data_IF_568912411454
#
_entry.id   IF_568912411454
#
_cell.length_a   1.000
_cell.length_b   1.000
_cell.length_c   1.000
_cell.angle_alpha   90.00
_cell.angle_beta   90.00
_cell.angle_gamma   90.00
#
_symmetry.space_group_name_H-M   'P 1'
#
loop_
_entity.id
_entity.type
_entity.pdbx_description
1 polymer ?
#
# COMPACT_ATOMS: atom_id res chain seq x y z
N UNK A 1 7.75 15.90 -5.06
CA UNK A 1 7.73 14.78 -4.25
C UNK A 1 7.38 13.49 -5.42
N UNK A 2 8.14 12.52 -5.63
CA UNK A 2 7.11 11.23 -6.09
C UNK A 2 5.96 10.96 -5.33
N UNK A 3 4.72 11.09 -6.51
CA UNK A 3 3.59 10.70 -5.91
C UNK A 3 3.27 9.77 -5.45
N UNK A 4 2.99 9.26 -4.12
CA UNK A 4 2.27 7.81 -3.83
C UNK A 4 1.69 7.16 -4.29
N UNK A 5 1.11 5.75 -4.54
CA UNK A 5 0.58 4.77 -4.56
C UNK A 5 -0.67 5.33 -4.33
N UNK A 6 -1.93 4.99 -4.98
CA UNK A 6 -3.46 6.17 -4.55
C UNK A 6 -4.38 4.54 -4.30
N UNK A 7 -5.35 4.70 -3.33
CA UNK A 7 -6.24 3.73 -3.12
C UNK A 7 -7.34 3.73 -4.53
N UNK A 8 -7.53 5.06 -5.24
CA UNK A 8 -8.20 5.01 -6.03
C UNK A 8 -7.88 3.97 -7.40
N UNK A 9 -6.62 3.86 -7.31
CA UNK A 9 -6.15 3.22 -8.31
C UNK A 9 -6.64 1.39 -8.04
N UNK A 10 -6.70 1.00 -7.37
CA UNK A 10 -6.81 0.03 -6.58
C UNK A 10 -8.32 -0.11 -7.11
N UNK A 11 -8.96 -1.37 -8.19
CA UNK A 11 -10.13 -2.08 -8.58
C UNK A 11 -10.88 -3.16 -8.26
N UNK A 12 -9.79 -3.75 -7.60
CA UNK A 12 -10.11 -5.29 -7.78
C UNK A 12 -9.43 -6.04 -6.02
N UNK A 13 -9.97 -6.26 -5.05
CA UNK A 13 -8.79 -7.00 -4.00
C UNK A 13 -7.93 -8.31 -4.28
N UNK A 14 -7.47 -8.55 -5.35
CA UNK A 14 -6.78 -9.22 -6.24
C UNK A 14 -5.38 -8.12 -5.72
N UNK A 15 -5.81 -7.56 -6.50
CA UNK A 15 -4.69 -6.14 -6.32
C UNK A 15 -3.75 -6.24 -4.94
N UNK A 16 -4.57 -5.88 -3.91
CA UNK A 16 -4.03 -6.37 -3.24
C UNK A 16 -3.16 -7.14 -2.29
N UNK A 17 -3.32 -8.65 -3.01
CA UNK A 17 -2.15 -9.92 -2.92
C UNK A 17 -0.55 -8.84 -3.21
N UNK A 18 -0.54 -8.69 -4.00
CA UNK A 18 0.70 -7.99 -4.12
C UNK A 18 1.51 -6.33 -4.05
N UNK A 19 0.66 -6.09 -2.86
CA UNK A 19 0.82 -4.98 -1.91
C UNK A 19 2.40 -4.25 -1.84
N UNK A 20 3.57 -5.47 -2.12
CA UNK A 20 4.99 -5.10 -1.94
C UNK A 20 5.48 -4.44 -3.18
N UNK A 21 4.59 -4.63 -4.52
CA UNK A 21 4.75 -3.95 -5.97
C UNK A 21 4.42 -2.96 -5.45
N UNK A 22 2.87 -2.61 -5.25
CA UNK A 22 2.21 -1.50 -4.70
C UNK A 22 2.80 -0.33 -3.78
N UNK A 23 2.91 -0.99 -2.49
CA UNK A 23 4.07 -0.27 -1.98
C UNK A 23 5.19 0.08 -1.58
N UNK A 24 5.41 0.76 -2.78
CA UNK A 24 7.41 1.05 -2.63
C UNK A 24 7.66 2.43 -2.52
N UNK A 25 8.68 2.63 -1.53
CA UNK A 25 9.24 3.39 -1.32
C UNK A 25 10.04 4.19 -2.77
N UNK A 26 8.82 5.09 -3.50
CA UNK A 26 9.62 5.76 -4.68
C UNK A 26 10.79 7.34 -4.80
N UNK A 27 11.96 6.82 -3.51
CA UNK A 27 13.00 7.51 -3.44
C UNK A 27 14.10 7.07 -3.99
N UNK A 28 14.56 6.46 -4.71
CA UNK A 28 15.24 5.55 -5.92
C UNK A 28 16.26 5.47 -4.76
N UNK A 29 16.36 4.75 -4.21
CA UNK A 29 17.64 4.35 -3.37
C UNK A 29 18.49 5.85 -2.09
N UNK A 30 17.90 6.71 -2.47
CA UNK A 30 18.70 7.78 -1.45
C UNK A 30 18.21 7.62 0.09
N UNK A 31 17.61 6.59 0.59
CA UNK A 31 17.60 5.44 2.01
C UNK A 31 18.48 4.46 1.84
N UNK A 32 18.95 4.49 3.25
CA UNK A 32 19.18 3.02 3.89
C UNK A 32 18.38 1.94 3.62
N UNK A 33 18.79 0.95 3.41
CA UNK A 33 17.67 -0.31 3.16
C UNK A 33 16.90 -0.55 4.61
N UNK A 34 17.46 -0.45 6.12
CA UNK A 34 16.25 -0.59 6.94
C UNK A 34 15.36 0.39 7.19
N UNK A 35 15.50 1.76 6.46
CA UNK A 35 14.79 3.25 6.69
C UNK A 35 13.65 2.69 5.45
N UNK A 36 13.89 1.78 4.23
CA UNK A 36 13.13 1.60 3.02
C UNK A 36 12.36 0.81 3.96
N UNK A 37 12.80 -0.25 4.20
CA UNK A 37 11.85 -1.44 4.77
C UNK A 37 11.08 -1.24 6.02
N UNK A 38 11.39 -0.30 6.61
CA UNK A 38 10.46 0.32 7.83
C UNK A 38 9.61 1.21 7.42
N UNK A 39 9.24 2.28 6.40
CA UNK A 39 8.33 2.60 5.55
C UNK A 39 7.77 1.62 4.72
N UNK A 40 8.15 0.40 3.86
CA UNK A 40 7.19 0.34 2.94
C UNK A 40 5.82 -0.27 4.00
N UNK A 41 6.64 -1.48 5.07
CA UNK A 41 5.58 -1.75 5.86
C UNK A 41 4.37 -1.01 6.48
N UNK A 42 5.38 0.86 6.80
CA UNK A 42 4.13 1.26 7.54
C UNK A 42 3.31 1.87 6.49
N UNK A 43 3.74 1.92 5.01
CA UNK A 43 2.91 2.63 3.88
C UNK A 43 1.98 1.31 3.97
N UNK A 44 2.16 0.13 3.64
CA UNK A 44 1.23 -1.45 3.55
C UNK A 44 0.05 -1.22 4.37
N UNK A 45 0.52 -1.18 5.40
CA UNK A 45 -0.66 -1.09 6.73
C UNK A 45 -1.22 0.01 6.48
N UNK A 46 -1.11 1.17 5.94
CA UNK A 46 -2.05 2.09 6.43
C UNK A 46 -2.87 2.53 5.04
N UNK A 47 -2.12 1.74 3.52
CA UNK A 47 -2.78 1.18 2.41
C UNK A 47 -3.85 0.15 2.64
N UNK A 48 -3.84 -1.31 3.09
CA UNK A 48 -4.87 -2.21 3.51
C UNK A 48 -6.15 -1.31 4.72
N UNK A 49 -5.52 -0.05 5.47
CA UNK A 49 -6.50 0.17 6.44
C UNK A 49 -7.63 1.27 5.52
N UNK A 50 -7.27 1.37 4.22
CA UNK A 50 -7.85 2.17 3.97
C UNK A 50 -8.48 1.87 2.31
N UNK A 51 -7.70 0.50 2.14
CA UNK A 51 -8.80 -0.27 1.62
C UNK A 51 -9.73 -1.10 2.13
N UNK A 52 -10.04 -1.63 3.39
CA UNK A 52 -11.06 -1.42 4.39
C UNK A 52 -11.95 -0.40 4.35
N UNK A 53 -11.52 0.51 4.71
CA UNK A 53 -12.70 2.24 4.45
C UNK A 53 -13.14 2.89 3.28
N UNK A 54 -12.03 2.07 1.99
CA UNK A 54 -12.74 2.42 0.92
C UNK A 54 -14.18 1.06 0.06
N UNK A 55 -14.28 0.44 0.79
CA UNK A 55 -15.18 -0.95 0.74
C UNK A 55 -14.57 -2.01 -0.16
N UNK A 56 -12.98 -1.71 -0.52
CA UNK A 56 -12.69 -2.89 -1.53
C UNK A 56 -12.49 -4.24 -0.76
N UNK A 57 -12.20 -4.34 0.41
CA UNK A 57 -12.21 -5.20 1.52
C UNK A 57 -13.35 -4.93 1.85
N UNK A 58 -14.81 -5.75 1.38
CA UNK A 58 -15.59 -6.02 2.25
C UNK A 58 -15.68 -6.86 3.77
N UNK A 59 -15.83 -6.14 4.76
CA UNK A 59 -16.06 -7.51 5.83
C UNK A 59 -17.64 -7.86 5.27
N UNK A 60 -17.31 -9.05 5.30
CA UNK A 60 -18.62 -9.99 4.71
C UNK A 60 -19.51 -9.55 6.21
N UNK A 61 -20.73 -9.18 6.44
CA UNK A 61 -21.57 -8.97 7.18
C UNK A 61 -22.18 -10.88 7.42
N UNK A 62 -21.72 -11.18 8.51
CA UNK A 62 -21.67 -12.64 8.85
C UNK A 62 -23.33 -12.49 9.27
#
# INVERSE_FOLDING_TARGET
MTKRNSMKQVVSPEQLSNLDELVVDKRYDKRAKAKKARRNRHYEKQFLRNAVTSGILSEDPT
#
